data_IF_089614839698
#
_entry.id   IF_089614839698
#
_cell.length_a   1.000
_cell.length_b   1.000
_cell.length_c   1.000
_cell.angle_alpha   90.00
_cell.angle_beta   90.00
_cell.angle_gamma   90.00
#
_symmetry.space_group_name_H-M   'P 1'
#
loop_
_entity.id
_entity.type
_entity.pdbx_description
1 polymer ?
#
# COMPACT_ATOMS: atom_id res chain seq x y z
N UNK A 1 -29.90 12.85 -11.76
CA UNK A 1 -28.27 12.57 -11.64
C UNK A 1 -27.91 12.50 -10.06
N UNK A 2 -27.85 11.20 -9.56
CA UNK A 2 -27.12 11.82 -8.05
C UNK A 2 -25.55 12.42 -8.24
N UNK A 3 -25.48 13.56 -7.76
CA UNK A 3 -24.13 14.56 -7.36
C UNK A 3 -23.28 13.64 -6.59
N UNK A 4 -22.48 13.35 -6.69
CA UNK A 4 -21.57 12.37 -5.88
C UNK A 4 -20.56 13.57 -5.18
N UNK A 5 -20.60 13.95 -4.17
CA UNK A 5 -20.71 15.22 -3.46
C UNK A 5 -18.98 15.20 -3.34
N UNK A 6 -18.08 16.44 -3.79
CA UNK A 6 -16.78 15.77 -3.51
C UNK A 6 -16.28 15.24 -2.42
N UNK A 7 -17.02 15.42 -1.49
CA UNK A 7 -16.62 14.91 -0.20
C UNK A 7 -16.54 13.24 -0.15
N UNK A 8 -17.57 12.65 -1.18
CA UNK A 8 -17.90 11.50 -1.13
C UNK A 8 -16.84 10.91 -2.17
N UNK A 9 -16.23 11.51 -2.89
CA UNK A 9 -15.04 11.25 -3.96
C UNK A 9 -13.66 11.34 -3.40
N UNK A 10 -13.93 12.28 -2.34
CA UNK A 10 -12.22 12.00 -1.02
C UNK A 10 -12.69 11.04 -0.03
N UNK A 11 -13.92 10.85 0.43
CA UNK A 11 -13.67 9.95 1.25
C UNK A 11 -13.46 8.17 0.58
N UNK A 12 -13.55 7.87 -0.48
CA UNK A 12 -13.76 6.87 -0.98
C UNK A 12 -12.15 6.79 -1.59
N UNK A 13 -11.38 7.57 -1.87
CA UNK A 13 -10.08 7.75 -2.36
C UNK A 13 -9.09 7.57 -1.12
N UNK A 14 -9.82 8.11 -0.15
CA UNK A 14 -8.99 7.80 1.29
C UNK A 14 -8.71 6.89 1.71
N UNK A 15 -10.10 5.69 1.77
CA UNK A 15 -10.85 4.28 2.13
C UNK A 15 -9.80 3.81 1.58
N UNK A 16 -9.53 3.69 0.41
CA UNK A 16 -9.05 2.72 -0.70
C UNK A 16 -7.49 2.14 -0.41
N UNK A 17 -6.92 3.94 0.14
CA UNK A 17 -5.51 3.78 0.06
C UNK A 17 -5.20 3.32 1.79
N UNK A 18 -6.21 3.83 2.48
CA UNK A 18 -5.85 3.53 4.09
C UNK A 18 -5.77 1.78 3.83
N UNK A 19 -7.03 1.09 3.47
CA UNK A 19 -6.94 -0.16 2.60
C UNK A 19 -5.79 -1.01 2.51
N UNK A 20 -5.52 -0.51 1.21
CA UNK A 20 -4.47 -0.57 0.68
C UNK A 20 -2.49 -0.72 1.54
N UNK A 21 -2.69 0.16 2.28
CA UNK A 21 -1.20 0.39 3.42
C UNK A 21 -1.96 -0.72 4.28
N UNK A 22 -2.85 -0.80 4.78
CA UNK A 22 -2.97 -2.34 6.05
C UNK A 22 -2.98 -3.46 5.85
N UNK A 23 -3.58 -3.51 4.45
CA UNK A 23 -2.95 -5.00 3.87
C UNK A 23 -1.56 -5.06 3.11
N UNK A 24 -0.90 -4.10 3.08
CA UNK A 24 0.87 -3.92 2.38
C UNK A 24 1.30 -4.13 3.63
N UNK A 25 1.00 -3.14 5.10
CA UNK A 25 1.24 -3.60 6.24
C UNK A 25 1.04 -5.21 6.62
N UNK A 26 -0.09 -5.76 6.88
CA UNK A 26 0.38 -7.19 7.34
C UNK A 26 0.71 -7.81 6.22
N UNK A 27 0.71 -7.63 4.53
CA UNK A 27 1.13 -8.71 3.83
C UNK A 27 2.91 -8.66 4.38
N UNK A 28 3.59 -7.61 4.86
CA UNK A 28 4.73 -7.12 5.13
C UNK A 28 5.13 -7.83 6.59
N UNK A 29 4.43 -8.20 7.38
CA UNK A 29 4.48 -7.97 8.60
C UNK A 29 4.20 -9.94 8.60
N UNK A 30 3.31 -10.56 7.63
CA UNK A 30 3.68 -12.42 7.70
C UNK A 30 4.59 -12.68 7.14
N UNK A 31 5.26 -11.99 6.31
CA UNK A 31 6.10 -12.74 5.19
C UNK A 31 7.45 -11.98 5.44
N UNK A 32 7.76 -11.11 6.21
CA UNK A 32 8.60 -10.68 6.43
C UNK A 32 9.34 -10.41 8.02
N UNK A 33 8.20 -10.57 8.59
CA UNK A 33 8.40 -9.88 10.40
C UNK A 33 8.42 -8.81 10.56
N UNK A 34 8.97 -8.19 11.10
CA UNK A 34 9.62 -7.42 11.84
C UNK A 34 10.38 -6.20 10.88
N UNK A 35 11.20 -6.84 10.02
CA UNK A 35 11.91 -5.79 9.06
C UNK A 35 10.97 -5.57 8.00
N UNK A 36 9.96 -6.37 7.91
CA UNK A 36 8.68 -5.69 6.25
C UNK A 36 8.40 -4.11 7.09
N UNK A 37 7.97 -4.28 8.49
CA UNK A 37 7.49 -2.97 9.07
C UNK A 37 8.60 -1.42 8.95
N UNK A 38 9.59 -1.91 8.98
CA UNK A 38 10.58 -0.61 8.99
C UNK A 38 10.40 0.12 7.58
N UNK A 39 9.72 -0.08 6.51
CA UNK A 39 9.29 -0.20 4.97
C UNK A 39 8.32 0.93 5.21
N UNK A 40 7.20 0.47 6.08
CA UNK A 40 5.88 0.74 6.12
C UNK A 40 5.59 2.44 6.81
N UNK A 41 6.48 2.88 6.41
CA UNK A 41 6.91 4.40 6.52
C UNK A 41 7.29 5.29 5.48
N UNK A 42 8.11 4.38 4.63
CA UNK A 42 8.27 4.91 3.62
C UNK A 42 7.07 4.36 2.53
N UNK A 43 6.45 3.10 2.68
CA UNK A 43 5.39 2.90 1.64
C UNK A 43 4.27 4.15 1.85
N UNK A 44 4.38 4.49 3.55
CA UNK A 44 3.15 5.17 3.72
C UNK A 44 3.11 6.78 3.13
N UNK A 45 4.15 7.36 3.29
CA UNK A 45 4.54 8.32 2.02
C UNK A 45 4.27 8.35 0.59
N UNK A 46 4.23 7.37 -0.24
CA UNK A 46 3.51 6.97 -1.15
C UNK A 46 2.24 7.32 -1.28
N UNK A 47 1.89 8.46 -2.07
CA UNK A 47 0.49 8.88 -2.49
C UNK A 47 -0.48 8.14 -3.70
N UNK A 48 0.47 7.52 -4.54
CA UNK A 48 -0.03 6.72 -5.63
C UNK A 48 -0.68 5.24 -5.54
N UNK A 49 -2.01 4.88 -5.02
CA UNK A 49 -2.95 4.15 -5.05
C UNK A 49 -2.00 2.96 -6.22
N UNK A 50 -1.97 3.25 -7.22
CA UNK A 50 -1.38 1.85 -8.09
C UNK A 50 -0.06 1.48 -8.12
N UNK A 51 0.78 2.75 -7.26
CA UNK A 51 2.60 2.04 -7.03
C UNK A 51 1.78 1.17 -5.31
N UNK A 52 0.93 1.73 -4.44
CA UNK A 52 0.43 0.78 -3.60
C UNK A 52 -0.05 -0.88 -3.56
N UNK A 53 -0.70 -0.50 -4.70
CA UNK A 53 -1.35 -1.97 -5.21
C UNK A 53 -0.23 -2.81 -5.92
N UNK A 54 0.56 -2.13 -6.38
CA UNK A 54 2.18 -3.23 -6.92
C UNK A 54 2.87 -3.41 -6.33
N UNK A 55 2.89 -2.81 -5.10
CA UNK A 55 3.84 -3.49 -3.77
C UNK A 55 3.00 -4.37 -3.34
N UNK A 56 1.57 -4.17 -3.21
CA UNK A 56 1.14 -5.76 -2.57
C UNK A 56 0.57 -6.99 -3.51
N UNK A 57 0.80 -6.74 -4.29
CA UNK A 57 0.62 -7.79 -5.40
C UNK A 57 2.53 -8.65 -5.41
N UNK A 58 3.31 -7.45 -5.70
CA UNK A 58 4.92 -7.76 -5.48
C UNK A 58 4.60 -8.61 -4.45
N UNK A 59 4.20 -8.11 -2.71
CA UNK A 59 4.68 -8.93 -1.38
C UNK A 59 4.23 -10.53 -1.68
N UNK A 60 3.40 -10.60 -2.40
CA UNK A 60 2.73 -12.05 -2.73
C UNK A 60 4.01 -12.84 -3.45
N UNK A 61 4.52 -12.15 -4.62
CA UNK A 61 5.40 -13.09 -5.09
C UNK A 61 7.02 -12.90 -4.78
N UNK A 62 7.41 -11.39 -4.08
CA UNK A 62 8.56 -11.52 -3.83
C UNK A 62 9.36 -12.03 -2.63
N UNK A 63 10.73 -12.54 -2.68
CA UNK A 63 10.81 -13.25 -1.66
C UNK A 63 12.08 -12.37 -0.61
N UNK A 64 12.05 -11.31 -0.65
CA UNK A 64 12.88 -10.16 -0.38
C UNK A 64 12.24 -8.90 -0.08
N UNK A 65 13.12 -8.42 0.91
CA UNK A 65 12.60 -7.01 0.72
C UNK A 65 13.13 -6.09 -0.05
N UNK A 66 14.42 -6.00 -0.43
CA UNK A 66 15.02 -5.49 -1.62
C UNK A 66 14.16 -5.34 -2.84
N UNK A 67 14.07 -6.75 -2.76
CA UNK A 67 13.83 -6.17 -4.22
C UNK A 67 12.02 -5.90 -4.57
N UNK A 68 11.58 -5.94 -3.03
CA UNK A 68 10.40 -5.04 -2.87
C UNK A 68 10.71 -3.48 -2.69
N UNK A 69 11.70 -2.78 -2.02
CA UNK A 69 11.88 -1.78 -2.33
C UNK A 69 12.33 -1.14 -3.96
N UNK A 70 12.64 -2.03 -4.68
CA UNK A 70 12.73 -1.60 -6.52
C UNK A 70 11.76 -1.29 -7.02
N UNK A 71 10.55 -1.65 -6.26
CA UNK A 71 9.30 -1.34 -6.77
C UNK A 71 8.76 -0.11 -6.92
N UNK A 72 9.38 0.67 -5.48
CA UNK A 72 8.74 2.11 -5.45
C UNK A 72 9.87 2.96 -5.32
N UNK A 73 11.26 2.47 -5.21
CA UNK A 73 12.21 3.44 -4.98
C UNK A 73 12.79 3.47 -7.08
#
# INVERSE_FOLDING_TARGET
MPYITSVERRGIQKGIREGLLEAIEMGLELKFGSEGLTMLPEISQIQDVEILRAILTSIKTVNTLEELRRIYQ
#
